data_IF_363060308249
#
_entry.id   IF_363060308249
#
_cell.length_a   1.000
_cell.length_b   1.000
_cell.length_c   1.000
_cell.angle_alpha   90.00
_cell.angle_beta   90.00
_cell.angle_gamma   90.00
#
_symmetry.space_group_name_H-M   'P 1'
#
loop_
_entity.id
_entity.type
_entity.pdbx_description
1 polymer ?
#
# COMPACT_ATOMS: atom_id res chain seq x y z
N UNK A 1 9.27 -14.16 -10.08
CA UNK A 1 7.73 -13.39 -10.34
C UNK A 1 7.25 -12.66 -9.00
N UNK A 2 7.23 -11.52 -8.56
CA UNK A 2 6.81 -10.46 -7.82
C UNK A 2 5.63 -9.94 -7.84
N UNK A 3 5.10 -9.08 -7.03
CA UNK A 3 4.05 -8.41 -6.77
C UNK A 3 4.06 -7.43 -8.13
N UNK A 4 2.74 -7.18 -8.01
CA UNK A 4 1.72 -6.49 -9.24
C UNK A 4 1.02 -5.16 -8.64
N UNK A 5 1.18 -4.35 -9.60
CA UNK A 5 0.15 -2.95 -9.41
C UNK A 5 -1.36 -3.76 -10.08
N UNK A 6 -2.41 -3.43 -8.99
CA UNK A 6 -3.37 -3.69 -9.19
C UNK A 6 -4.23 -2.43 -8.79
N UNK A 7 -5.49 -2.38 -9.44
CA UNK A 7 -6.66 -1.50 -9.04
C UNK A 7 -8.27 -2.43 -8.97
N UNK A 8 -8.57 -2.27 -7.89
CA UNK A 8 -9.71 -2.76 -7.56
C UNK A 8 -11.19 -1.67 -7.61
N UNK A 9 -11.54 -2.31 -8.83
CA UNK A 9 -12.82 -0.88 -8.73
C UNK A 9 -14.18 -1.14 -8.20
N UNK A 10 -14.51 -0.53 -7.28
CA UNK A 10 -15.84 -1.01 -6.59
C UNK A 10 -15.53 -1.38 -5.77
N UNK A 11 -14.53 -1.79 -5.11
CA UNK A 11 -14.00 -2.52 -3.74
C UNK A 11 -14.59 -1.84 -2.69
N UNK A 12 -15.63 -2.77 -2.19
CA UNK A 12 -15.88 -2.55 -0.66
C UNK A 12 -15.16 -2.54 0.69
N UNK A 13 -15.00 -2.04 1.13
CA UNK A 13 -14.22 -2.18 2.69
C UNK A 13 -14.66 -3.32 3.43
N UNK A 14 -15.96 -3.24 3.18
CA UNK A 14 -17.08 -4.31 4.41
C UNK A 14 -16.88 -5.82 3.41
N UNK A 15 -16.09 -5.87 2.42
CA UNK A 15 -15.79 -7.33 1.95
C UNK A 15 -14.17 -7.75 2.54
N UNK A 16 -13.65 -7.36 3.00
CA UNK A 16 -12.45 -8.02 3.55
C UNK A 16 -12.79 -8.73 4.55
N UNK A 17 -12.36 -9.82 4.71
CA UNK A 17 -12.46 -10.63 5.84
C UNK A 17 -11.72 -10.77 7.10
N UNK A 18 -10.59 -10.31 7.27
CA UNK A 18 -9.60 -9.61 7.96
C UNK A 18 -10.62 -8.36 8.81
N UNK A 19 -9.71 -8.48 10.41
CA UNK A 19 -10.27 -7.23 11.16
C UNK A 19 -9.29 -5.99 10.26
N UNK A 20 -9.67 -4.89 10.34
CA UNK A 20 -8.81 -3.78 9.41
C UNK A 20 -9.16 -2.38 10.13
N UNK A 21 -8.28 -1.30 10.35
CA UNK A 21 -8.43 -0.20 11.01
C UNK A 21 -8.52 0.76 9.46
N UNK A 22 -8.89 1.71 9.37
CA UNK A 22 -9.36 3.03 8.41
C UNK A 22 -8.55 4.57 9.22
N UNK A 23 -7.65 4.73 8.88
CA UNK A 23 -6.77 5.99 9.35
C UNK A 23 -7.11 6.92 7.88
N UNK A 24 -7.34 8.38 8.22
CA UNK A 24 -7.64 8.92 7.16
C UNK A 24 -6.16 9.69 6.85
N UNK A 25 -5.75 9.56 5.82
CA UNK A 25 -4.37 10.42 5.33
C UNK A 25 -4.41 11.89 5.08
N UNK A 26 -5.56 12.39 4.70
CA UNK A 26 -5.74 13.56 3.77
C UNK A 26 -7.02 13.49 3.06
N UNK A 27 -7.04 14.74 2.37
CA UNK A 27 -7.93 15.24 1.49
C UNK A 27 -7.21 15.48 0.22
N UNK A 28 -8.24 14.86 -0.95
CA UNK A 28 -8.08 14.92 -2.60
C UNK A 28 -8.96 15.67 -2.81
N UNK A 29 -8.56 16.82 -4.18
CA UNK A 29 -9.82 17.10 -5.11
C UNK A 29 -9.66 16.39 -5.98
N UNK A 30 -11.38 16.75 -6.02
CA UNK A 30 -12.31 15.44 -6.96
C UNK A 30 -11.83 15.59 -8.12
N UNK A 31 -11.12 16.30 -9.11
CA UNK A 31 -10.61 16.44 -10.24
C UNK A 31 -9.62 15.32 -10.31
N UNK A 32 -8.90 15.22 -9.29
CA UNK A 32 -7.90 14.19 -9.51
C UNK A 32 -8.18 12.44 -9.53
N UNK A 33 -9.34 12.24 -9.00
CA UNK A 33 -10.20 11.07 -8.54
C UNK A 33 -11.27 11.21 -10.29
N UNK A 34 -10.78 9.88 -10.21
CA UNK A 34 -11.40 9.32 -11.70
C UNK A 34 -12.49 7.93 -11.30
N UNK A 35 -13.84 8.78 -11.51
CA UNK A 35 -15.23 8.06 -10.75
C UNK A 35 -15.45 7.07 -11.84
N UNK A 36 -15.62 5.40 -11.53
CA UNK A 36 -16.19 4.73 -12.09
C UNK A 36 -17.22 5.04 -13.10
N UNK A 37 -17.56 5.20 -14.01
CA UNK A 37 -19.07 5.84 -15.01
C UNK A 37 -18.99 4.27 -15.06
N UNK A 38 -20.82 4.19 -14.25
CA UNK A 38 -21.75 3.58 -14.47
C UNK A 38 -21.71 2.01 -15.26
N UNK A 39 -20.44 1.31 -15.34
CA UNK A 39 -19.96 0.07 -15.81
C UNK A 39 -19.64 -0.74 -14.62
N UNK A 40 -21.04 -1.52 -14.44
CA UNK A 40 -20.82 -2.68 -13.36
C UNK A 40 -21.03 -1.90 -12.10
N UNK A 41 -21.50 -1.99 -11.30
CA UNK A 41 -22.14 -2.11 -9.68
C UNK A 41 -21.32 -3.09 -9.62
N UNK A 42 -20.60 -4.47 -9.80
CA UNK A 42 -19.69 -5.43 -8.95
C UNK A 42 -18.38 -5.01 -9.59
N UNK A 43 -17.67 -5.19 -8.51
CA UNK A 43 -16.18 -5.09 -8.38
C UNK A 43 -15.23 -5.78 -9.46
N UNK A 44 -14.23 -5.16 -10.05
CA UNK A 44 -13.77 -5.90 -11.06
C UNK A 44 -11.85 -5.47 -10.62
N UNK A 45 -11.14 -6.06 -11.07
CA UNK A 45 -9.62 -5.70 -11.32
C UNK A 45 -9.17 -5.26 -12.18
N UNK A 46 -8.36 -3.98 -12.72
CA UNK A 46 -7.70 -4.14 -13.80
C UNK A 46 -6.18 -3.19 -13.37
N UNK A 47 -5.42 -3.16 -14.50
CA UNK A 47 -4.19 -2.47 -14.09
C UNK A 47 -3.95 -0.99 -15.02
N UNK A 48 -4.92 -0.41 -15.68
CA UNK A 48 -4.68 0.66 -16.49
C UNK A 48 -5.39 1.99 -15.10
N UNK A 49 -4.20 2.81 -14.88
CA UNK A 49 -4.29 3.79 -14.43
C UNK A 49 -5.36 4.82 -14.62
N UNK A 50 -6.18 5.18 -14.18
CA UNK A 50 -7.40 6.50 -14.33
C UNK A 50 -7.11 7.81 -13.71
N UNK A 51 -6.85 7.72 -12.63
CA UNK A 51 -7.34 9.09 -11.43
C UNK A 51 -5.66 9.12 -11.70
N UNK A 52 -5.10 10.44 -11.09
CA UNK A 52 -4.10 11.05 -10.74
C UNK A 52 -2.99 10.48 -10.23
N UNK A 53 -3.87 9.85 -8.68
CA UNK A 53 -2.92 9.00 -7.90
C UNK A 53 -2.89 7.99 -8.21
N UNK A 54 -3.58 7.09 -9.28
CA UNK A 54 -3.00 5.95 -9.75
C UNK A 54 -2.31 5.77 -10.90
N UNK A 55 -1.63 7.11 -11.72
CA UNK A 55 -0.66 7.81 -12.63
C UNK A 55 0.54 7.50 -11.66
N UNK A 56 0.04 8.37 -10.27
CA UNK A 56 1.46 8.25 -9.08
C UNK A 56 1.68 7.14 -8.82
N UNK A 57 0.71 5.94 -8.06
CA UNK A 57 0.68 4.76 -8.27
C UNK A 57 1.91 3.69 -8.82
N UNK A 58 1.68 4.22 -10.46
CA UNK A 58 1.92 3.21 -11.62
C UNK A 58 3.27 3.64 -11.86
N UNK A 59 4.02 5.00 -11.35
CA UNK A 59 5.47 5.63 -11.55
C UNK A 59 6.41 4.50 -10.70
N UNK A 60 5.69 3.81 -9.56
CA UNK A 60 6.55 3.38 -8.55
C UNK A 60 6.18 1.74 -8.64
N UNK A 61 7.37 1.88 -8.90
CA UNK A 61 7.87 0.27 -9.00
C UNK A 61 7.46 -1.01 -8.24
N UNK A 62 6.33 -2.17 -8.39
CA UNK A 62 6.15 -2.68 -7.43
C UNK A 62 7.13 -3.82 -6.49
N UNK A 63 7.00 -3.71 -5.24
CA UNK A 63 8.07 -4.51 -4.57
C UNK A 63 8.45 -6.24 -5.47
N UNK A 64 9.53 -5.98 -5.39
CA UNK A 64 9.92 -7.35 -5.85
C UNK A 64 10.08 -8.80 -5.45
N UNK A 65 9.90 -9.82 -5.60
CA UNK A 65 10.61 -10.71 -4.74
C UNK A 65 11.57 -10.45 -4.13
N UNK A 66 11.69 -11.07 -2.15
CA UNK A 66 12.78 -10.50 -1.81
C UNK A 66 13.74 -11.89 -2.10
N UNK A 67 14.96 -11.03 -3.00
CA UNK A 67 16.13 -11.99 -2.69
C UNK A 67 16.62 -13.03 -1.44
N UNK A 68 16.49 -12.31 -0.13
CA UNK A 68 16.48 -12.53 1.17
C UNK A 68 16.04 -12.07 2.01
N UNK A 69 14.62 -13.69 2.04
CA UNK A 69 13.38 -13.01 3.25
C UNK A 69 14.28 -12.54 4.56
N UNK A 70 15.12 -12.82 4.96
CA UNK A 70 15.88 -13.08 6.53
C UNK A 70 16.55 -11.97 6.67
N UNK A 71 17.50 -10.96 5.81
CA UNK A 71 17.90 -9.81 5.54
C UNK A 71 16.91 -8.71 5.94
N UNK A 72 17.64 -7.75 6.69
CA UNK A 72 16.56 -6.70 6.88
C UNK A 72 16.07 -5.63 5.89
N UNK A 73 14.91 -5.07 6.18
CA UNK A 73 14.03 -4.77 5.30
C UNK A 73 14.88 -3.14 4.86
N UNK A 74 14.97 -2.80 3.73
CA UNK A 74 15.70 -1.60 3.17
C UNK A 74 14.71 -1.45 2.13
N UNK A 75 15.00 -0.32 1.60
CA UNK A 75 13.99 1.24 0.46
C UNK A 75 14.88 0.15 -0.77
N UNK A 76 15.89 -0.56 -1.05
CA UNK A 76 16.26 -1.22 -2.34
C UNK A 76 16.00 -2.54 -2.67
N UNK A 77 16.45 -3.79 -1.78
CA UNK A 77 16.41 -4.66 -1.96
C UNK A 77 15.37 -6.14 -1.89
N UNK A 78 14.96 -5.49 -0.66
CA UNK A 78 14.16 -6.13 0.41
C UNK A 78 12.79 -5.47 1.15
N UNK A 79 12.02 -4.90 -0.52
CA UNK A 79 10.89 -4.01 -0.49
C UNK A 79 9.75 -4.60 0.10
N UNK A 80 9.10 -4.13 1.48
CA UNK A 80 7.88 -5.18 1.33
C UNK A 80 6.71 -4.02 0.84
N UNK A 81 5.24 -4.26 1.01
CA UNK A 81 4.01 -3.58 1.07
C UNK A 81 4.19 -2.40 1.26
N UNK A 82 4.74 -2.49 2.85
CA UNK A 82 4.70 -1.42 3.14
C UNK A 82 5.84 0.03 3.01
N UNK A 83 6.75 -0.80 2.24
CA UNK A 83 7.70 0.51 1.99
C UNK A 83 7.43 1.03 0.64
N UNK A 84 7.02 0.30 0.01
CA UNK A 84 5.93 0.89 -1.31
C UNK A 84 4.76 2.01 -1.09
N UNK A 85 4.04 1.12 0.04
CA UNK A 85 2.85 2.47 0.53
C UNK A 85 3.81 3.60 0.77
N UNK A 86 4.74 3.42 1.90
CA UNK A 86 5.76 4.81 2.75
C UNK A 86 6.14 6.02 0.98
N UNK A 87 6.54 5.06 -0.13
CA UNK A 87 7.05 5.74 -1.47
C UNK A 87 6.39 6.18 -1.89
N UNK A 88 4.83 5.78 -1.97
CA UNK A 88 3.48 6.04 -2.67
C UNK A 88 3.49 7.73 -2.20
N UNK A 89 2.71 7.59 -0.77
CA UNK A 89 2.37 8.51 -0.17
C UNK A 89 3.49 9.56 -0.04
N UNK A 90 4.54 9.35 0.02
CA UNK A 90 5.81 11.07 -0.50
C UNK A 90 5.37 11.42 -1.40
N UNK A 91 5.75 10.37 -2.70
CA UNK A 91 5.64 10.95 -4.09
C UNK A 91 4.15 11.57 -4.26
N UNK A 92 2.88 11.12 -3.22
CA UNK A 92 1.94 12.07 -3.59
C UNK A 92 1.80 13.63 -3.07
N UNK A 93 2.53 13.61 -2.02
CA UNK A 93 3.09 14.98 -1.14
C UNK A 93 3.71 15.47 -2.52
N UNK A 94 4.47 14.96 -2.87
CA UNK A 94 5.68 15.66 -4.00
C UNK A 94 5.00 16.11 -5.24
N UNK A 95 3.84 15.56 -4.99
CA UNK A 95 3.22 15.82 -6.32
C UNK A 95 1.77 16.89 -6.08
N UNK A 96 2.27 17.12 -4.52
CA UNK A 96 1.04 18.30 -4.25
C UNK A 96 -0.55 17.37 -4.31
N UNK A 97 -0.93 15.94 -4.18
CA UNK A 97 -2.16 15.77 -3.90
C UNK A 97 -2.56 15.05 -2.76
N UNK A 98 -1.29 15.28 -1.89
CA UNK A 98 -1.50 15.34 -0.15
C UNK A 98 -0.74 16.08 0.28
N UNK A 99 -0.98 16.36 1.95
CA UNK A 99 -0.30 17.30 2.46
C UNK A 99 0.66 16.80 3.20
N UNK A 100 1.71 17.56 3.69
CA UNK A 100 2.57 16.67 4.44
C UNK A 100 2.52 15.41 5.13
N UNK A 101 1.28 15.92 6.31
CA UNK A 101 0.75 15.42 7.49
C UNK A 101 0.59 14.04 7.01
N UNK A 102 0.28 13.60 5.42
CA UNK A 102 -0.23 12.26 5.63
C UNK A 102 1.38 11.27 5.58
N UNK A 103 2.49 11.77 5.36
CA UNK A 103 3.66 11.11 5.72
C UNK A 103 3.83 10.65 6.91
N UNK A 104 3.52 11.49 7.62
CA UNK A 104 3.73 11.29 9.21
C UNK A 104 2.89 10.13 9.85
N UNK A 105 1.44 10.47 9.44
CA UNK A 105 0.44 9.40 9.89
C UNK A 105 0.84 7.84 9.01
N UNK A 106 1.22 7.70 8.24
CA UNK A 106 1.97 6.93 7.17
C UNK A 106 2.91 6.11 8.09
N UNK A 107 4.17 6.96 8.79
CA UNK A 107 4.85 6.76 9.05
C UNK A 107 4.24 6.40 10.86
N UNK A 108 3.70 6.92 11.22
CA UNK A 108 3.41 6.10 12.58
C UNK A 108 2.90 4.72 12.63
N UNK A 109 1.92 4.57 11.53
CA UNK A 109 1.76 3.07 11.33
C UNK A 109 2.36 2.48 10.93
N UNK A 110 3.31 2.16 10.68
CA UNK A 110 4.36 1.98 9.68
C UNK A 110 4.80 0.48 11.14
N UNK A 111 5.32 -0.75 10.67
CA UNK A 111 5.74 -1.85 11.53
C UNK A 111 6.80 -1.33 11.16
N UNK A 112 7.85 -1.83 12.75
CA UNK A 112 9.22 -1.46 12.70
C UNK A 112 9.87 -2.51 11.08
N UNK A 113 11.38 -1.95 10.94
CA UNK A 113 11.89 -2.62 10.35
C UNK A 113 12.43 -3.93 10.21
N UNK A 114 12.16 -4.21 11.62
CA UNK A 114 12.62 -6.08 12.46
C UNK A 114 11.40 -6.74 12.71
N UNK A 115 9.85 -6.57 11.98
CA UNK A 115 8.64 -6.45 12.37
C UNK A 115 8.94 -8.06 11.01
N UNK A 116 8.64 -9.23 11.44
CA UNK A 116 8.86 -10.16 10.57
C UNK A 116 10.15 -11.46 10.58
N UNK A 117 10.95 -10.15 10.64
CA UNK A 117 12.79 -11.04 10.99
C UNK A 117 12.97 -12.41 11.86
N UNK A 118 12.09 -12.40 13.00
CA UNK A 118 12.32 -13.42 14.17
C UNK A 118 11.58 -14.70 13.57
N UNK A 119 12.32 -15.48 13.64
CA UNK A 119 11.82 -17.06 13.85
C UNK A 119 10.90 -16.53 15.22
N UNK A 120 9.23 -16.71 15.11
CA UNK A 120 9.04 -17.27 16.60
C UNK A 120 9.43 -18.63 16.86
N UNK A 121 9.97 -18.75 18.04
CA UNK A 121 10.06 -20.93 18.39
C UNK A 121 8.65 -21.02 18.35
N UNK A 122 8.61 -21.99 17.86
CA UNK A 122 7.13 -23.42 17.88
C UNK A 122 7.24 -23.81 18.81
N UNK A 123 6.68 -23.32 20.44
CA UNK A 123 6.25 -24.11 21.07
C UNK A 123 7.61 -23.90 22.48
N UNK A 124 7.28 -23.11 23.53
CA UNK A 124 7.30 -23.09 25.03
C UNK A 124 6.05 -23.20 25.68
N UNK A 125 5.52 -24.42 25.75
CA UNK A 125 4.14 -25.23 26.37
C UNK A 125 5.05 -25.75 27.95
N UNK A 126 4.55 -24.39 28.65
CA UNK A 126 4.97 -24.54 29.59
C UNK A 126 3.42 -25.20 30.44
N UNK A 127 3.70 -25.91 31.02
CA UNK A 127 2.82 -27.10 31.62
C UNK A 127 4.02 -27.49 33.11
#
# INVERSE_FOLDING_TARGET
>A
MGYQLEFKRNHALSSNEEPYETVLLGHVDSQHIADSLKESSSMYVDHTPRSDLEIAASQIPAPRVSENFMAPVNDTTNKRCQEWTMEFVRHLVARGLLEEEAVQIVQSKRDSPAHGIALQPAGRRVV
#
